data_IF_663091778440
#
_entry.id   IF_663091778440
#
_cell.length_a   1.000
_cell.length_b   1.000
_cell.length_c   1.000
_cell.angle_alpha   90.00
_cell.angle_beta   90.00
_cell.angle_gamma   90.00
#
_symmetry.space_group_name_H-M   'P 1'
#
loop_
_entity.id
_entity.type
_entity.pdbx_description
1 polymer ?
#
# COMPACT_ATOMS: atom_id res chain seq x y z
N UNK A 1 58.65 26.44 13.39
CA UNK A 1 58.34 26.90 12.13
C UNK A 1 58.32 25.27 10.92
N UNK A 2 56.59 24.65 11.13
CA UNK A 2 56.06 24.45 10.35
C UNK A 2 54.71 23.77 11.07
N UNK A 3 53.56 24.29 10.63
CA UNK A 3 51.89 24.33 10.72
C UNK A 3 51.91 24.10 9.38
N UNK A 4 50.93 22.49 9.34
CA UNK A 4 50.53 21.88 8.26
C UNK A 4 48.82 22.03 8.36
N UNK A 5 48.16 23.06 7.93
CA UNK A 5 46.92 23.57 8.03
C UNK A 5 46.09 22.68 6.64
N UNK A 6 44.93 21.46 7.06
CA UNK A 6 44.41 20.72 6.25
C UNK A 6 43.23 21.87 5.96
N UNK A 7 42.78 22.35 4.62
CA UNK A 7 42.01 22.74 4.01
C UNK A 7 40.72 21.79 3.63
N UNK A 8 39.61 21.78 4.43
CA UNK A 8 38.31 21.03 4.34
C UNK A 8 37.66 21.74 3.24
N UNK A 9 37.45 21.01 2.87
CA UNK A 9 36.70 21.41 1.42
C UNK A 9 35.19 20.98 1.68
N UNK A 10 34.68 22.39 1.44
CA UNK A 10 32.97 22.19 1.94
C UNK A 10 31.88 21.51 0.66
N UNK A 11 31.66 20.31 0.73
CA UNK A 11 30.93 20.20 0.04
C UNK A 11 29.21 20.73 0.17
N UNK A 12 29.23 21.58 -0.93
CA UNK A 12 27.68 22.27 -1.32
C UNK A 12 26.86 21.12 -1.33
N UNK A 13 25.80 20.10 -0.99
CA UNK A 13 24.94 19.46 -1.02
C UNK A 13 23.63 20.13 -2.09
N UNK A 14 23.69 20.20 -2.96
CA UNK A 14 22.48 21.15 -3.70
C UNK A 14 21.74 20.24 -3.81
N UNK A 15 20.59 20.12 -2.95
CA UNK A 15 19.46 19.17 -3.42
C UNK A 15 18.61 19.73 -4.37
N UNK A 16 18.82 19.19 -5.70
CA UNK A 16 17.28 19.61 -6.48
C UNK A 16 15.97 18.72 -6.09
N UNK A 17 14.94 19.63 -5.17
CA UNK A 17 13.18 19.75 -5.35
C UNK A 17 13.00 19.47 -6.51
N UNK A 18 12.99 17.86 -7.39
CA UNK A 18 12.21 17.64 -8.17
C UNK A 18 10.75 17.93 -7.36
N UNK A 19 10.28 18.99 -8.52
CA UNK A 19 9.03 19.31 -8.86
C UNK A 19 7.76 18.58 -8.91
N UNK A 20 7.10 17.97 -8.44
CA UNK A 20 6.43 17.18 -9.01
C UNK A 20 5.43 17.80 -10.18
N UNK A 21 5.66 16.97 -11.47
CA UNK A 21 5.19 17.45 -12.62
C UNK A 21 3.51 17.22 -12.90
N UNK A 22 3.54 19.40 -13.37
CA UNK A 22 2.21 19.54 -13.53
C UNK A 22 0.95 18.37 -14.02
N UNK A 23 0.32 18.39 -13.58
CA UNK A 23 -0.59 17.55 -13.94
C UNK A 23 -1.24 18.21 -15.90
N UNK A 24 -0.94 17.51 -16.47
CA UNK A 24 -1.14 17.99 -17.98
C UNK A 24 -2.56 17.36 -18.42
N UNK A 25 -3.05 17.70 -18.50
CA UNK A 25 -4.67 18.30 -18.89
C UNK A 25 -4.65 17.86 -20.29
N UNK A 26 -4.51 16.34 -21.11
CA UNK A 26 -4.21 16.29 -22.29
C UNK A 26 -4.65 14.83 -22.68
N UNK A 27 -6.02 14.28 -22.45
CA UNK A 27 -7.16 13.47 -23.10
C UNK A 27 -8.67 13.89 -23.18
N UNK A 28 -8.94 14.64 -24.06
CA UNK A 28 -10.51 14.79 -24.04
C UNK A 28 -10.82 14.12 -25.40
N UNK A 29 -10.29 12.51 -25.96
CA UNK A 29 -11.34 11.87 -26.84
C UNK A 29 -12.72 12.27 -26.74
N UNK A 30 -13.36 12.79 -27.68
CA UNK A 30 -14.75 12.70 -27.84
C UNK A 30 -15.60 11.86 -28.32
N UNK A 31 -15.36 10.77 -27.90
CA UNK A 31 -16.42 9.38 -27.50
C UNK A 31 -17.84 10.14 -28.04
N UNK A 32 -18.46 10.22 -28.76
CA UNK A 32 -20.01 10.55 -28.76
C UNK A 32 -20.63 9.34 -27.56
N UNK A 33 -20.75 8.82 -26.81
CA UNK A 33 -20.99 8.05 -25.89
C UNK A 33 -22.51 8.37 -25.39
N UNK A 34 -23.18 7.50 -25.23
CA UNK A 34 -24.61 7.58 -24.68
C UNK A 34 -24.82 8.07 -23.14
N UNK A 35 -26.09 8.82 -22.91
CA UNK A 35 -26.16 9.45 -21.45
C UNK A 35 -25.89 8.55 -20.43
N UNK A 36 -24.47 8.85 -19.97
CA UNK A 36 -23.67 8.09 -18.88
C UNK A 36 -24.55 8.59 -17.61
N UNK A 37 -25.22 7.13 -16.62
CA UNK A 37 -25.57 7.46 -16.06
C UNK A 37 -25.38 7.54 -14.07
N UNK A 38 -24.87 8.52 -14.20
CA UNK A 38 -24.39 8.84 -12.89
C UNK A 38 -24.46 8.34 -11.48
N UNK A 39 -25.81 7.47 -11.45
CA UNK A 39 -26.62 7.13 -10.35
C UNK A 39 -25.64 5.47 -10.48
N UNK A 40 -25.42 4.59 -11.55
CA UNK A 40 -25.14 3.39 -11.56
C UNK A 40 -23.54 3.19 -11.61
N UNK A 41 -22.99 4.50 -11.86
CA UNK A 41 -21.72 4.84 -11.19
C UNK A 41 -21.08 5.26 -9.48
N UNK A 42 -22.54 5.85 -9.24
CA UNK A 42 -22.29 6.30 -7.85
C UNK A 42 -22.21 5.09 -7.17
N UNK A 43 -23.22 3.93 -7.87
CA UNK A 43 -23.56 2.31 -6.67
C UNK A 43 -22.14 1.67 -6.85
N UNK A 44 -21.70 1.51 -8.07
CA UNK A 44 -20.01 0.93 -8.18
C UNK A 44 -19.29 1.48 -7.54
N UNK A 45 -19.07 2.80 -7.21
CA UNK A 45 -18.17 3.61 -6.33
C UNK A 45 -18.76 3.26 -4.28
N UNK A 46 -19.80 3.32 -4.31
CA UNK A 46 -19.85 2.95 -3.33
C UNK A 46 -20.14 1.64 -2.32
N UNK A 47 -20.58 0.72 -3.54
CA UNK A 47 -20.41 -0.66 -3.12
C UNK A 47 -18.54 -0.94 -2.79
N UNK A 48 -17.59 -0.14 -3.96
CA UNK A 48 -16.11 -0.37 -3.80
C UNK A 48 -15.96 0.47 -2.83
N UNK A 49 -16.06 1.12 -2.07
CA UNK A 49 -16.03 1.56 -0.80
C UNK A 49 -16.19 0.95 0.48
N UNK A 50 -17.60 0.07 0.24
CA UNK A 50 -18.10 -0.48 1.54
C UNK A 50 -17.18 -1.59 1.47
N UNK A 51 -16.64 -2.05 0.34
CA UNK A 51 -15.21 -2.94 0.71
C UNK A 51 -14.19 -2.95 1.48
N UNK A 52 -13.90 -2.04 1.64
CA UNK A 52 -12.70 -1.19 2.43
C UNK A 52 -13.62 -1.46 4.54
N UNK A 53 -14.71 -2.16 4.23
CA UNK A 53 -15.09 -1.99 5.83
C UNK A 53 -15.40 -3.40 5.77
N UNK A 54 -15.37 -3.82 7.18
CA UNK A 54 -15.42 -5.12 7.68
C UNK A 54 -17.15 -5.36 7.09
N UNK A 55 -17.99 -4.45 7.71
CA UNK A 55 -19.38 -4.81 8.03
C UNK A 55 -20.15 -3.13 8.29
N UNK A 56 -20.98 -3.28 7.89
CA UNK A 56 -21.88 -1.84 8.61
C UNK A 56 -22.10 -2.10 9.84
N UNK A 57 -22.19 -3.52 9.96
CA UNK A 57 -23.44 -3.75 11.44
C UNK A 57 -22.00 -3.79 12.36
N UNK A 58 -20.44 -3.91 11.99
CA UNK A 58 -19.51 -4.10 12.86
C UNK A 58 -18.88 -2.54 13.30
N UNK A 59 -19.45 -1.49 12.44
CA UNK A 59 -19.05 -0.16 12.48
C UNK A 59 -20.30 0.29 13.40
N UNK A 60 -21.34 -0.18 13.32
CA UNK A 60 -22.58 0.43 13.98
C UNK A 60 -22.75 -0.01 15.26
N UNK A 61 -22.40 -1.17 15.42
CA UNK A 61 -21.59 -2.20 16.86
C UNK A 61 -20.44 -1.44 17.30
N UNK A 62 -19.38 -1.02 17.06
CA UNK A 62 -18.44 -0.31 17.56
C UNK A 62 -18.73 1.16 18.34
N UNK A 63 -20.51 1.49 18.35
CA UNK A 63 -21.05 3.06 18.34
C UNK A 63 -20.45 4.29 17.70
N UNK A 64 -19.88 3.54 16.24
CA UNK A 64 -20.14 4.88 15.58
C UNK A 64 -21.47 5.43 14.79
N UNK A 65 -21.59 6.70 14.79
CA UNK A 65 -22.34 7.36 14.64
C UNK A 65 -22.78 7.71 12.81
N UNK A 66 -24.24 7.08 12.11
CA UNK A 66 -24.22 7.46 10.83
C UNK A 66 -23.56 8.57 10.20
N UNK A 67 -23.16 9.94 10.63
CA UNK A 67 -22.22 10.64 10.27
C UNK A 67 -21.12 10.29 9.95
N UNK A 68 -20.63 9.99 11.09
CA UNK A 68 -19.09 9.02 11.01
C UNK A 68 -18.78 8.28 10.15
N UNK A 69 -19.47 7.26 9.82
CA UNK A 69 -19.71 5.97 9.17
C UNK A 69 -19.77 6.78 7.41
N UNK A 70 -20.63 7.67 7.13
CA UNK A 70 -20.83 7.97 6.22
C UNK A 70 -20.19 9.11 5.85
N UNK A 71 -19.55 10.07 6.63
CA UNK A 71 -17.61 10.71 6.34
C UNK A 71 -16.57 9.66 6.10
N UNK A 72 -16.70 8.21 6.59
CA UNK A 72 -15.27 7.38 6.07
C UNK A 72 -16.12 7.18 4.58
N UNK A 73 -17.29 6.72 4.47
CA UNK A 73 -17.48 5.77 3.22
C UNK A 73 -17.10 7.16 2.03
N UNK A 74 -17.80 8.41 1.96
CA UNK A 74 -17.57 9.50 1.48
C UNK A 74 -16.01 9.71 1.39
N UNK A 75 -15.48 9.34 1.57
CA UNK A 75 -13.79 9.70 2.00
C UNK A 75 -12.74 8.50 0.97
N UNK A 76 -14.07 7.42 1.14
CA UNK A 76 -13.11 6.29 0.08
C UNK A 76 -13.98 6.18 -0.73
N UNK A 77 -14.94 7.07 -1.59
CA UNK A 77 -15.44 7.55 -2.70
C UNK A 77 -14.65 8.41 -3.36
N UNK A 78 -14.51 9.19 -2.65
CA UNK A 78 -13.85 10.67 -3.27
C UNK A 78 -12.43 10.38 -3.55
N UNK A 79 -11.67 9.35 -3.71
CA UNK A 79 -10.63 8.27 -3.48
C UNK A 79 -10.36 7.16 -4.34
N UNK A 80 -11.68 7.07 -5.19
CA UNK A 80 -11.94 6.03 -6.31
C UNK A 80 -11.81 6.79 -7.49
N UNK A 81 -10.50 6.17 -8.01
CA UNK A 81 -10.52 6.78 -9.53
C UNK A 81 -11.18 6.99 -10.30
N UNK A 82 -12.06 5.74 -10.48
CA UNK A 82 -12.84 5.41 -11.74
C UNK A 82 -14.19 6.19 -11.31
N UNK A 83 -14.13 6.80 -10.17
CA UNK A 83 -15.13 7.55 -9.94
C UNK A 83 -15.01 8.93 -9.88
N UNK A 84 -13.66 9.52 -10.18
CA UNK A 84 -13.18 10.80 -10.21
C UNK A 84 -13.62 11.79 -10.83
N UNK A 85 -13.44 11.12 -11.85
CA UNK A 85 -13.81 12.02 -13.10
C UNK A 85 -15.35 12.32 -13.30
N UNK A 86 -16.62 11.54 -12.42
CA UNK A 86 -17.46 12.08 -12.09
C UNK A 86 -18.01 13.11 -11.26
N UNK A 87 -16.93 13.11 -9.63
CA UNK A 87 -16.90 14.31 -8.73
C UNK A 87 -17.00 15.70 -9.15
N UNK A 88 -16.12 15.91 -10.81
CA UNK A 88 -16.17 16.95 -11.11
C UNK A 88 -17.25 17.76 -12.13
N UNK A 89 -18.33 17.03 -11.95
CA UNK A 89 -19.56 17.32 -12.80
C UNK A 89 -20.62 17.22 -12.08
N UNK A 90 -20.41 16.74 -10.45
CA UNK A 90 -21.37 16.43 -9.68
C UNK A 90 -21.51 17.17 -8.46
N UNK A 91 -22.78 17.87 -8.34
CA UNK A 91 -22.98 18.74 -6.50
C UNK A 91 -22.27 17.94 -5.70
N UNK A 92 -21.22 18.00 -5.00
CA UNK A 92 -20.81 17.15 -3.67
C UNK A 92 -21.38 17.17 -2.69
N UNK A 93 -22.92 18.19 -2.64
CA UNK A 93 -23.51 17.80 -1.61
C UNK A 93 -24.60 16.78 -1.97
N UNK A 94 -24.50 16.59 -3.35
CA UNK A 94 -25.52 15.63 -3.96
C UNK A 94 -24.74 14.19 -3.35
N UNK A 95 -23.59 13.87 -3.81
CA UNK A 95 -22.79 12.44 -3.34
C UNK A 95 -22.93 11.93 -1.58
N UNK A 96 -22.56 13.47 -1.03
CA UNK A 96 -22.49 13.18 0.46
C UNK A 96 -24.46 12.87 0.83
N UNK A 97 -25.61 13.54 0.12
CA UNK A 97 -26.81 13.24 0.29
C UNK A 97 -26.93 11.65 0.21
N UNK A 98 -26.56 11.60 -0.91
CA UNK A 98 -26.56 9.60 -1.48
C UNK A 98 -25.52 8.68 -0.15
N UNK A 99 -25.30 8.75 0.03
CA UNK A 99 -24.22 8.45 1.13
C UNK A 99 -24.85 8.31 2.31
N UNK A 100 -25.51 9.86 2.89
CA UNK A 100 -25.96 9.65 4.27
C UNK A 100 -27.12 8.85 3.90
N UNK A 101 -28.24 8.87 3.79
CA UNK A 101 -29.23 8.08 3.01
C UNK A 101 -29.29 6.74 3.20
N UNK A 102 -27.51 6.32 2.42
CA UNK A 102 -27.92 4.74 2.55
C UNK A 102 -27.02 4.40 3.71
N UNK A 103 -26.18 4.99 4.18
CA UNK A 103 -25.55 4.54 5.62
C UNK A 103 -27.25 4.60 6.57
N UNK A 104 -27.90 5.86 6.71
CA UNK A 104 -29.18 5.70 7.09
C UNK A 104 -30.47 4.67 6.94
N UNK A 105 -30.15 4.43 5.73
CA UNK A 105 -31.23 2.82 5.58
C UNK A 105 -30.13 1.79 6.19
N UNK A 106 -29.01 1.82 5.88
CA UNK A 106 -28.15 0.45 6.52
C UNK A 106 -28.51 0.46 8.51
N UNK A 107 -28.70 1.92 8.83
CA UNK A 107 -28.91 1.87 10.20
C UNK A 107 -29.50 1.75 11.23
N UNK A 108 -31.16 1.75 9.93
CA UNK A 108 -32.52 1.55 10.21
C UNK A 108 -32.40 0.03 10.61
N UNK A 109 -31.87 -0.87 9.40
CA UNK A 109 -32.12 -2.08 9.17
C UNK A 109 -31.47 -2.65 10.31
N UNK A 110 -29.93 -2.24 10.67
CA UNK A 110 -29.29 -2.66 11.60
C UNK A 110 -30.16 -2.57 13.21
N UNK A 111 -30.56 -1.52 13.35
CA UNK A 111 -31.48 -1.43 14.62
C UNK A 111 -33.05 -2.27 13.91
N UNK A 112 -33.56 -2.69 13.42
CA UNK A 112 -34.66 -3.29 13.40
C UNK A 112 -34.23 -4.97 13.98
N UNK A 113 -33.30 -5.28 13.46
CA UNK A 113 -32.70 -6.74 13.42
C UNK A 113 -32.40 -7.18 15.33
N UNK A 114 -33.50 -6.63 15.92
CA UNK A 114 -32.94 -6.61 17.48
C UNK A 114 -31.99 -7.17 18.07
N UNK A 115 -30.66 -6.86 17.65
CA UNK A 115 -29.52 -6.97 18.31
C UNK A 115 -29.19 -6.03 19.91
N UNK A 116 -29.91 -5.97 20.60
CA UNK A 116 -30.31 -5.42 22.03
C UNK A 116 -29.29 -6.43 22.75
N UNK A 117 -28.44 -6.97 22.79
CA UNK A 117 -27.66 -8.22 23.37
C UNK A 117 -26.21 -7.07 23.14
N UNK A 118 -26.06 -6.71 22.27
CA UNK A 118 -24.96 -6.27 22.09
C UNK A 118 -24.75 -4.64 22.19
N UNK A 119 -25.75 -4.19 22.96
CA UNK A 119 -25.46 -2.44 23.67
C UNK A 119 -24.35 -2.77 24.86
N UNK A 120 -23.05 -3.69 24.60
CA UNK A 120 -22.41 -3.13 25.86
C UNK A 120 -22.05 -1.91 25.32
N UNK A 121 -21.66 -0.75 26.28
CA UNK A 121 -21.41 0.49 25.79
C UNK A 121 -20.17 0.70 25.70
N UNK A 122 -19.55 0.39 24.22
CA UNK A 122 -18.81 0.46 23.59
C UNK A 122 -18.51 2.24 22.92
N UNK A 123 -17.22 2.29 24.22
CA UNK A 123 -16.74 3.74 23.93
C UNK A 123 -15.82 3.72 22.33
N UNK A 124 -16.27 4.61 21.67
CA UNK A 124 -16.28 5.12 19.86
C UNK A 124 -14.47 4.35 20.31
N UNK A 125 -14.78 3.65 19.32
CA UNK A 125 -13.14 3.56 18.93
C UNK A 125 -11.89 4.74 18.83
N UNK A 126 -10.78 5.18 19.22
CA UNK A 126 -10.66 6.18 18.62
C UNK A 126 -9.85 6.19 17.51
N UNK A 127 -9.47 6.99 16.79
CA UNK A 127 -9.18 7.12 15.26
C UNK A 127 -7.98 6.73 15.57
N UNK A 128 -7.31 6.06 14.92
CA UNK A 128 -5.69 5.41 14.39
C UNK A 128 -4.80 6.39 14.49
N UNK A 129 -3.89 6.97 15.22
CA UNK A 129 -3.41 8.22 14.95
C UNK A 129 -1.93 7.46 14.47
N UNK A 130 -1.90 6.50 13.87
CA UNK A 130 -0.65 6.48 13.26
C UNK A 130 -1.02 5.28 12.24
N UNK A 131 -2.18 5.46 11.39
CA UNK A 131 -2.80 5.17 10.57
C UNK A 131 -1.74 4.28 9.14
N UNK A 132 -1.93 2.97 8.76
CA UNK A 132 -0.88 2.35 7.65
C UNK A 132 -1.21 3.08 6.31
N UNK A 133 -0.12 3.80 5.71
CA UNK A 133 -0.51 4.87 4.46
C UNK A 133 -0.79 4.13 3.61
N UNK A 134 -1.43 4.47 2.16
CA UNK A 134 -1.43 3.45 0.93
C UNK A 134 -0.67 2.98 0.85
N UNK A 135 -0.30 1.59 0.07
CA UNK A 135 0.76 0.81 -0.41
C UNK A 135 -0.11 1.26 -2.19
N UNK A 136 1.00 2.51 -3.31
CA UNK A 136 1.11 2.83 -4.17
C UNK A 136 0.94 1.22 -5.26
N UNK A 137 0.17 1.70 -6.90
CA UNK A 137 0.43 0.43 -7.38
C UNK A 137 1.58 0.44 -8.36
N UNK A 138 2.46 -0.92 -8.70
CA UNK A 138 3.56 -0.82 -9.01
C UNK A 138 3.30 -1.06 -10.47
N UNK A 139 2.62 -1.52 -11.06
CA UNK A 139 1.69 -1.19 -12.63
C UNK A 139 1.97 0.35 -12.87
N UNK A 140 0.95 1.09 -11.96
CA UNK A 140 1.35 2.30 -12.38
C UNK A 140 2.36 3.31 -12.78
N UNK A 141 3.21 2.66 -11.66
CA UNK A 141 4.42 3.36 -11.44
C UNK A 141 5.16 2.83 -12.51
N UNK A 142 5.42 1.92 -13.34
CA UNK A 142 6.31 1.51 -13.97
C UNK A 142 5.70 2.17 -15.10
N UNK A 143 4.37 1.92 -15.59
CA UNK A 143 3.86 3.11 -17.10
C UNK A 143 4.47 4.27 -16.76
N UNK A 144 4.10 4.89 -15.64
CA UNK A 144 4.97 6.30 -15.24
C UNK A 144 6.51 6.09 -15.89
N UNK A 145 7.25 5.31 -15.34
CA UNK A 145 8.74 5.76 -15.60
C UNK A 145 8.49 5.48 -17.50
N UNK A 146 8.35 4.31 -18.05
CA UNK A 146 8.24 4.44 -19.16
C UNK A 146 7.54 5.35 -20.28
N UNK A 147 6.49 6.05 -19.76
CA UNK A 147 5.78 6.93 -20.03
C UNK A 147 7.00 8.52 -20.50
N UNK A 148 7.16 8.36 -18.60
CA UNK A 148 8.46 9.99 -19.16
C UNK A 148 9.45 9.23 -19.58
N UNK A 149 10.28 8.36 -20.73
CA UNK A 149 10.70 7.89 -21.32
C UNK A 149 10.68 8.62 -22.45
N UNK A 150 9.43 7.87 -22.41
CA UNK A 150 8.53 7.84 -24.25
C UNK A 150 8.44 9.20 -24.63
N UNK A 151 8.19 10.33 -23.63
CA UNK A 151 7.36 11.78 -23.58
C UNK A 151 8.81 12.74 -23.02
N UNK A 152 9.81 11.92 -23.59
CA UNK A 152 11.03 12.51 -22.83
C UNK A 152 11.60 13.82 -24.45
N UNK A 153 11.54 15.24 -24.18
CA UNK A 153 12.33 15.59 -25.61
C UNK A 153 13.42 15.19 -26.40
N UNK A 154 13.93 15.35 -27.68
CA UNK A 154 14.96 14.82 -28.21
C UNK A 154 16.28 15.35 -27.66
N UNK A 155 16.18 16.23 -26.97
CA UNK A 155 17.51 16.01 -26.12
C UNK A 155 17.82 15.67 -25.14
N UNK A 156 16.55 14.88 -24.08
CA UNK A 156 16.91 13.99 -23.32
C UNK A 156 16.44 12.76 -23.28
N UNK A 157 15.96 11.73 -24.17
CA UNK A 157 15.54 11.29 -25.31
C UNK A 157 16.73 9.74 -24.48
N UNK A 158 17.97 10.02 -24.85
CA UNK A 158 19.01 9.36 -24.89
C UNK A 158 19.20 9.03 -22.71
N UNK A 159 19.10 10.25 -22.25
CA UNK A 159 19.29 10.08 -20.59
C UNK A 159 18.29 9.72 -19.99
N UNK A 160 17.20 9.76 -20.55
CA UNK A 160 16.04 9.23 -19.90
C UNK A 160 16.01 7.98 -20.55
N UNK A 161 16.19 7.46 -21.67
CA UNK A 161 16.33 5.91 -21.98
C UNK A 161 17.51 5.10 -20.93
N UNK A 162 18.67 5.76 -20.75
CA UNK A 162 19.58 4.96 -20.08
C UNK A 162 19.00 5.00 -18.32
N UNK A 163 18.23 5.93 -18.07
CA UNK A 163 17.87 6.21 -16.47
C UNK A 163 17.11 4.89 -16.77
N UNK A 164 15.68 4.80 -17.61
CA UNK A 164 14.85 3.64 -17.42
C UNK A 164 15.88 1.99 -17.44
N UNK A 165 16.45 2.14 -18.38
CA UNK A 165 17.38 0.83 -18.06
C UNK A 165 18.39 0.46 -17.31
N UNK A 166 18.50 1.47 -16.66
CA UNK A 166 19.44 1.59 -15.04
C UNK A 166 18.29 0.76 -14.30
N UNK A 167 17.07 1.49 -14.28
CA UNK A 167 16.00 1.70 -13.24
C UNK A 167 15.19 0.32 -13.23
N UNK A 168 14.73 -0.12 -14.32
CA UNK A 168 14.43 -1.55 -14.59
C UNK A 168 15.24 -2.78 -14.61
N UNK A 169 16.79 -2.64 -15.24
CA UNK A 169 17.46 -3.26 -15.38
C UNK A 169 18.65 -3.91 -14.31
N UNK A 170 18.96 -2.80 -13.79
CA UNK A 170 19.94 -2.78 -13.32
C UNK A 170 20.48 -2.49 -11.58
N UNK A 171 19.23 -1.48 -10.98
CA UNK A 171 19.11 -1.31 -9.86
C UNK A 171 18.68 -1.96 -9.12
N UNK A 172 18.73 -2.46 -7.87
CA UNK A 172 18.23 -3.42 -7.13
C UNK A 172 16.72 -3.23 -6.53
N UNK A 173 15.82 -4.09 -6.29
CA UNK A 173 15.14 -4.23 -5.20
C UNK A 173 15.35 -4.56 -4.01
N UNK A 174 14.75 -3.64 -3.18
CA UNK A 174 15.64 -4.19 -1.07
C UNK A 174 14.88 -5.63 -0.79
N UNK A 175 13.69 -5.68 -0.99
CA UNK A 175 12.77 -6.83 -0.57
C UNK A 175 11.28 -6.78 -1.66
N UNK A 176 11.06 -7.87 -2.18
CA UNK A 176 9.56 -8.60 -2.45
C UNK A 176 9.48 -9.37 -1.30
N UNK A 177 8.06 -9.03 -0.96
CA UNK A 177 6.80 -9.82 -0.46
C UNK A 177 6.28 -9.92 -0.69
N UNK A 178 5.40 -11.84 0.10
CA UNK A 178 4.52 -11.85 -0.58
C UNK A 178 2.96 -10.90 -0.12
N UNK A 179 2.14 -10.98 -0.53
CA UNK A 179 1.15 -9.71 -0.34
C UNK A 179 -0.14 -10.56 0.32
N UNK A 180 -0.39 -10.81 0.97
CA UNK A 180 -1.46 -11.73 1.91
C UNK A 180 -2.84 -10.76 1.70
N UNK A 181 -4.10 -11.75 1.25
CA UNK A 181 -5.16 -10.96 1.42
C UNK A 181 -5.80 -11.05 2.87
N UNK A 182 -5.76 -10.28 4.01
CA UNK A 182 -5.96 -10.37 5.59
C UNK A 182 -6.99 -8.87 5.74
N UNK A 183 -6.70 -8.23 6.93
CA UNK A 183 -6.96 -7.27 7.46
C UNK A 183 -5.16 -7.06 7.95
N UNK A 184 -5.39 -5.48 8.02
CA UNK A 184 -4.05 -4.58 8.35
C UNK A 184 -4.21 -4.07 10.12
N UNK A 185 -3.21 -4.77 10.45
CA UNK A 185 -3.68 -4.83 12.22
C UNK A 185 -1.90 -4.94 12.62
N UNK A 186 -1.88 -3.43 13.42
CA UNK A 186 -0.79 -2.82 14.13
C UNK A 186 -1.10 -2.61 15.60
N UNK A 187 -0.07 -2.85 16.27
CA UNK A 187 0.17 -3.19 17.79
C UNK A 187 1.33 -1.99 18.52
N UNK A 188 1.45 -1.37 19.25
CA UNK A 188 1.97 0.18 19.56
C UNK A 188 2.64 -0.26 20.64
N UNK A 189 4.05 0.14 20.94
CA UNK A 189 5.03 -0.31 21.94
C UNK A 189 4.12 -0.23 23.80
N UNK A 190 3.10 0.40 23.69
CA UNK A 190 2.74 -0.14 24.94
C UNK A 190 1.20 -0.96 24.95
N UNK A 191 1.20 -1.82 23.85
CA UNK A 191 0.12 -2.79 23.80
C UNK A 191 -1.08 -2.86 23.09
N UNK A 192 -1.48 -1.36 22.92
CA UNK A 192 -2.14 -0.93 22.05
C UNK A 192 -2.76 -1.53 20.88
N UNK A 193 -3.93 -2.24 20.42
CA UNK A 193 -3.92 -2.78 18.75
C UNK A 193 -4.89 -1.70 18.66
N UNK A 194 -4.57 -1.79 16.71
CA UNK A 194 -4.82 -0.62 16.40
C UNK A 194 -5.21 -1.71 14.48
N UNK A 195 -6.66 -1.56 13.99
CA UNK A 195 -6.93 -1.46 12.58
C UNK A 195 -6.19 -0.19 11.84
N UNK A 196 -6.45 -0.28 10.45
CA UNK A 196 -5.54 0.61 9.24
C UNK A 196 -5.97 1.78 9.92
N UNK A 197 -7.50 2.52 10.11
CA UNK A 197 -8.10 3.58 10.55
C UNK A 197 -8.37 3.64 12.10
N UNK A 198 -8.74 2.83 12.47
CA UNK A 198 -9.32 2.58 14.28
C UNK A 198 -8.56 1.98 15.16
N UNK A 199 -9.07 2.26 16.27
CA UNK A 199 -8.13 1.40 17.33
C UNK A 199 -9.14 0.42 17.63
N UNK A 200 -8.70 -0.96 18.10
CA UNK A 200 -9.18 -1.74 18.62
C UNK A 200 -9.56 -2.33 19.59
N UNK A 201 -10.74 -2.91 19.71
CA UNK A 201 -11.03 -3.32 21.49
C UNK A 201 -10.92 -4.97 21.43
N UNK A 202 -11.21 -5.85 22.23
CA UNK A 202 -11.48 -6.83 22.84
C UNK A 202 -10.66 -7.76 22.42
N UNK A 203 -11.11 -8.84 21.80
CA UNK A 203 -10.19 -9.78 21.90
C UNK A 203 -10.12 -10.87 20.28
N UNK A 204 -10.80 -10.12 19.54
CA UNK A 204 -11.05 -10.49 18.28
C UNK A 204 -11.51 -9.53 16.73
N UNK A 205 -10.82 -9.61 15.70
CA UNK A 205 -10.98 -8.50 14.65
C UNK A 205 -11.43 -9.38 13.74
N UNK A 206 -12.58 -8.98 12.42
CA UNK A 206 -12.78 -10.39 11.14
C UNK A 206 -13.16 -11.24 11.90
N UNK A 207 -13.68 -11.64 12.55
CA UNK A 207 -13.74 -13.06 13.55
C UNK A 207 -12.53 -14.13 13.70
N UNK A 208 -11.29 -13.66 13.97
CA UNK A 208 -10.17 -13.68 13.70
C UNK A 208 -9.18 -13.36 15.50
N UNK A 209 -9.26 -14.43 16.19
CA UNK A 209 -8.31 -13.97 17.00
C UNK A 209 -7.26 -13.05 17.32
N UNK A 210 -7.30 -11.98 18.34
CA UNK A 210 -5.99 -11.17 18.38
C UNK A 210 -4.84 -11.45 19.10
N UNK A 211 -5.38 -12.71 20.21
CA UNK A 211 -3.86 -12.79 21.11
C UNK A 211 -3.01 -13.33 20.09
N UNK A 212 -2.55 -13.86 18.96
CA UNK A 212 -1.69 -14.14 18.08
C UNK A 212 -0.56 -12.79 17.62
N UNK A 213 -1.44 -11.57 18.06
CA UNK A 213 -0.47 -10.48 18.12
C UNK A 213 -0.21 -10.14 19.30
N UNK A 214 -0.27 -10.42 20.50
CA UNK A 214 0.61 -10.73 21.75
C UNK A 214 1.72 -10.73 21.55
N UNK A 215 2.38 -12.04 21.24
CA UNK A 215 3.52 -12.46 21.08
C UNK A 215 4.88 -11.71 20.75
N UNK A 216 4.36 -10.67 19.59
CA UNK A 216 5.52 -9.69 19.57
C UNK A 216 5.73 -8.69 20.71
N UNK A 217 7.04 -8.74 20.74
CA UNK A 217 7.44 -7.91 21.82
C UNK A 217 7.54 -6.14 21.13
N UNK A 218 7.01 -5.47 21.05
CA UNK A 218 7.15 -4.20 20.63
C UNK A 218 7.82 -3.59 21.09
N UNK A 219 7.47 -3.56 22.36
CA UNK A 219 7.96 -2.00 23.50
C UNK A 219 9.90 -2.48 23.55
N UNK A 220 10.10 -3.85 22.97
CA UNK A 220 11.73 -4.64 22.96
C UNK A 220 11.94 -4.09 21.56
N UNK A 221 11.21 -3.64 20.52
CA UNK A 221 11.43 -3.45 18.96
C UNK A 221 12.22 -2.78 19.15
N UNK A 222 11.26 -1.41 20.08
CA UNK A 222 11.43 0.08 19.84
C UNK A 222 12.68 0.02 20.61
N UNK A 223 12.84 -0.18 21.90
CA UNK A 223 14.26 -0.11 22.79
C UNK A 223 15.28 -0.44 21.69
N UNK A 224 15.79 -1.52 21.01
CA UNK A 224 16.69 -2.14 20.06
C UNK A 224 16.75 -1.46 19.08
N UNK A 225 15.56 -0.60 18.62
CA UNK A 225 15.80 0.31 17.35
C UNK A 225 15.92 1.62 17.93
N UNK A 226 15.67 2.01 19.24
CA UNK A 226 16.33 3.61 20.13
C UNK A 226 17.93 2.97 20.22
N UNK A 227 18.34 1.61 20.78
CA UNK A 227 19.39 1.93 20.98
C UNK A 227 20.52 1.88 19.83
N UNK A 228 19.83 1.11 18.61
CA UNK A 228 21.02 0.88 17.33
C UNK A 228 21.12 2.87 16.67
N UNK A 229 19.70 3.15 16.86
CA UNK A 229 20.04 4.86 16.28
C UNK A 229 20.97 5.45 17.30
N UNK A 230 21.21 5.22 18.67
CA UNK A 230 21.32 6.22 19.74
C UNK A 230 20.40 7.33 19.66
N UNK A 231 18.95 7.26 19.71
CA UNK A 231 17.92 8.36 19.64
C UNK A 231 17.00 7.31 20.47
N UNK A 232 16.26 8.15 21.57
CA UNK A 232 15.09 7.91 22.39
C UNK A 232 14.32 7.85 21.67
N UNK A 233 13.45 7.10 21.39
CA UNK A 233 12.15 6.87 20.51
C UNK A 233 11.07 7.01 20.77
N UNK A 234 9.82 8.21 20.50
CA UNK A 234 8.34 8.26 21.03
C UNK A 234 7.88 6.91 20.97
N UNK A 235 6.60 6.91 20.55
CA UNK A 235 5.68 5.38 20.21
C UNK A 235 6.48 4.70 18.94
N UNK A 236 5.79 3.65 19.20
CA UNK A 236 6.00 2.69 17.76
C UNK A 236 5.45 1.56 17.46
N UNK A 237 4.55 1.68 16.28
CA UNK A 237 3.35 0.76 16.14
C UNK A 237 4.11 -0.20 14.75
N UNK A 238 3.94 -1.57 15.21
CA UNK A 238 4.64 -2.46 14.56
C UNK A 238 3.05 -2.96 13.62
N UNK A 239 3.13 -2.95 12.08
CA UNK A 239 2.01 -3.46 11.32
C UNK A 239 2.33 -4.43 10.68
N UNK A 240 1.29 -5.67 10.22
CA UNK A 240 1.12 -6.76 9.86
C UNK A 240 -0.14 -6.95 9.23
N UNK A 241 -0.26 -8.05 8.61
CA UNK A 241 -1.45 -9.03 8.09
C UNK A 241 -2.14 -10.12 8.78
N UNK A 242 -3.46 -9.64 9.47
CA UNK A 242 -3.61 -10.51 10.07
C UNK A 242 -5.03 -11.56 9.49
N UNK A 243 -4.37 -12.90 9.38
CA UNK A 243 -4.67 -13.86 8.63
C UNK A 243 -6.46 -14.39 8.44
N UNK A 244 -7.20 -13.74 8.43
CA UNK A 244 -8.60 -13.57 8.38
C UNK A 244 -9.48 -14.15 7.39
N UNK A 245 -9.10 -14.72 6.20
CA UNK A 245 -9.89 -15.35 5.09
C UNK A 245 -9.26 -16.56 4.87
N UNK A 246 -9.50 -17.63 5.55
CA UNK A 246 -8.58 -18.60 5.58
C UNK A 246 -9.49 -19.81 4.37
N UNK A 247 -10.11 -19.28 3.68
CA UNK A 247 -10.59 -19.77 2.04
C UNK A 247 -9.65 -19.77 1.14
N UNK A 248 -9.20 -18.31 1.22
CA UNK A 248 -8.39 -17.97 0.29
C UNK A 248 -6.57 -18.38 -0.09
N UNK A 249 -6.24 -18.49 -1.26
CA UNK A 249 -4.37 -18.42 -1.92
C UNK A 249 -4.25 -19.78 -0.82
N UNK A 250 -4.85 -20.69 -0.58
CA UNK A 250 -4.85 -22.24 0.39
C UNK A 250 -4.13 -21.84 1.62
N UNK A 251 -4.64 -20.68 2.08
CA UNK A 251 -4.10 -20.14 3.28
C UNK A 251 -4.38 -21.25 4.43
N UNK A 252 -5.48 -22.25 4.49
CA UNK A 252 -5.59 -23.24 5.78
C UNK A 252 -4.56 -24.31 5.31
N UNK A 253 -4.57 -24.93 4.04
CA UNK A 253 -3.08 -25.90 3.93
C UNK A 253 -1.89 -25.27 4.09
N UNK A 254 -1.54 -23.97 3.90
CA UNK A 254 -0.09 -23.19 4.65
C UNK A 254 -0.18 -23.11 6.27
N UNK A 255 -1.52 -23.22 6.83
CA UNK A 255 -0.94 -22.89 8.19
C UNK A 255 -1.07 -21.73 8.34
N UNK A 256 -1.75 -20.66 7.70
CA UNK A 256 -1.38 -19.50 8.04
C UNK A 256 -3.03 -19.10 8.57
N UNK A 257 -3.89 -19.58 8.21
CA UNK A 257 -5.12 -18.94 9.16
C UNK A 257 -5.00 -18.82 10.47
N UNK A 258 -5.68 -17.21 10.69
CA UNK A 258 -5.43 -16.80 12.03
C UNK A 258 -3.88 -16.04 13.09
N UNK A 259 -2.86 -16.40 12.02
CA UNK A 259 -1.56 -15.45 12.10
C UNK A 259 -1.55 -14.33 11.65
N UNK A 260 -0.78 -13.71 12.62
CA UNK A 260 -0.43 -12.21 12.25
C UNK A 260 1.24 -11.80 11.66
N UNK A 261 1.21 -11.59 10.30
CA UNK A 261 2.44 -11.72 9.83
C UNK A 261 2.78 -9.96 9.22
N UNK A 262 3.80 -9.31 10.28
CA UNK A 262 4.38 -8.23 10.70
C UNK A 262 5.21 -8.22 8.74
N UNK A 263 4.95 -6.75 8.03
CA UNK A 263 5.43 -6.30 6.74
C UNK A 263 6.12 -4.93 7.32
N UNK A 264 6.29 -4.31 8.61
CA UNK A 264 6.44 -3.00 8.70
C UNK A 264 6.41 -2.26 10.16
N UNK A 265 6.69 -1.15 10.30
CA UNK A 265 6.54 0.03 11.58
C UNK A 265 6.34 1.20 10.98
N UNK A 266 5.97 1.71 11.79
CA UNK A 266 5.74 3.43 11.80
C UNK A 266 6.07 4.06 13.06
N UNK A 267 7.15 4.99 12.93
CA UNK A 267 7.61 5.58 14.08
C UNK A 267 6.96 6.85 14.53
N UNK A 268 6.10 7.27 15.54
CA UNK A 268 5.03 8.45 15.94
C UNK A 268 6.45 9.39 16.75
N UNK A 269 6.49 10.34 15.47
CA UNK A 269 7.11 11.46 15.84
C UNK A 269 6.19 12.53 16.73
N UNK A 270 6.29 12.53 17.86
CA UNK A 270 5.55 13.30 19.02
C UNK A 270 5.52 14.60 18.84
N UNK A 271 4.54 15.24 17.96
CA UNK A 271 4.24 16.36 17.30
C UNK A 271 3.59 17.45 18.13
N UNK A 272 4.52 17.45 19.66
CA UNK A 272 4.05 18.22 20.44
C UNK A 272 4.74 19.47 20.23
N UNK A 273 5.89 19.62 19.61
CA UNK A 273 6.84 20.72 19.28
C UNK A 273 6.36 21.35 17.97
N UNK A 274 7.15 22.82 17.81
CA UNK A 274 7.32 23.85 16.64
C UNK A 274 7.73 22.98 15.13
N UNK A 275 6.64 23.10 14.18
CA UNK A 275 6.69 22.22 12.92
C UNK A 275 7.95 22.57 12.73
N UNK A 276 9.18 23.33 12.79
CA UNK A 276 10.81 23.40 12.25
C UNK A 276 11.42 22.54 12.82
N UNK A 277 11.01 22.02 14.19
CA UNK A 277 11.78 20.91 15.16
C UNK A 277 11.83 19.51 14.72
N UNK A 278 10.13 19.52 14.37
CA UNK A 278 10.17 18.24 13.81
C UNK A 278 10.23 17.96 12.17
N UNK A 279 10.73 18.80 11.57
CA UNK A 279 11.68 18.59 10.06
C UNK A 279 12.84 18.14 10.39
N UNK A 280 13.26 18.64 10.99
CA UNK A 280 14.92 18.77 11.54
C UNK A 280 14.94 16.86 12.16
N UNK A 281 14.31 16.71 12.98
CA UNK A 281 14.15 15.51 13.94
C UNK A 281 13.76 14.56 13.19
N UNK A 282 12.81 14.58 11.87
CA UNK A 282 12.84 13.30 10.81
C UNK A 282 13.71 13.21 9.66
N UNK A 283 14.83 14.45 9.31
CA UNK A 283 15.28 14.51 9.04
C UNK A 283 17.09 14.17 9.22
N UNK A 284 17.58 14.03 10.60
CA UNK A 284 18.45 13.55 11.37
C UNK A 284 17.88 12.05 11.03
N UNK A 285 16.66 11.77 11.74
CA UNK A 285 15.78 10.20 12.70
C UNK A 285 16.22 9.24 10.57
N UNK A 286 15.74 10.05 9.57
CA UNK A 286 16.45 9.66 8.09
C UNK A 286 17.17 9.42 7.72
N UNK A 287 18.12 10.26 7.83
CA UNK A 287 19.84 10.03 7.90
C UNK A 287 20.64 8.78 8.63
N UNK A 288 19.58 8.78 9.87
CA UNK A 288 20.48 7.62 10.93
C UNK A 288 19.80 6.40 10.45
N UNK A 289 18.93 5.66 10.21
CA UNK A 289 18.13 4.48 9.50
C UNK A 289 18.61 4.12 8.44
N UNK A 290 19.31 5.72 7.33
CA UNK A 290 20.19 5.27 6.32
C UNK A 290 21.42 4.58 6.50
N UNK A 291 22.06 5.40 7.40
CA UNK A 291 23.21 4.46 8.34
C UNK A 291 23.58 3.16 8.27
N UNK A 292 21.77 2.75 9.22
CA UNK A 292 22.35 1.05 9.21
C UNK A 292 21.25 0.30 8.64
N UNK A 293 21.15 1.05 7.04
CA UNK A 293 20.55 0.33 6.09
C UNK A 293 19.07 -0.09 6.48
N UNK A 294 18.85 0.41 7.34
CA UNK A 294 16.88 0.28 7.31
C UNK A 294 16.25 1.10 6.14
N UNK A 295 15.16 0.60 5.61
CA UNK A 295 14.77 1.29 4.14
C UNK A 295 13.25 1.91 5.41
N UNK A 296 13.19 3.03 4.49
CA UNK A 296 12.24 3.76 4.86
C UNK A 296 11.67 4.91 3.96
N UNK A 297 10.23 5.33 4.68
CA UNK A 297 9.57 6.73 3.94
C UNK A 297 9.44 7.44 4.98
N UNK A 298 9.38 8.92 4.92
CA UNK A 298 8.75 10.07 5.19
C UNK A 298 7.59 10.47 4.84
N UNK A 299 6.64 10.37 5.42
CA UNK A 299 4.73 10.48 4.95
C UNK A 299 4.12 11.06 6.32
N UNK A 300 4.01 11.99 7.09
CA UNK A 300 3.51 12.04 8.16
C UNK A 300 4.17 11.54 8.86
N UNK A 301 5.38 10.74 9.17
CA UNK A 301 5.57 10.26 9.92
C UNK A 301 6.98 9.55 8.99
N UNK A 302 7.79 8.71 10.04
CA UNK A 302 8.76 7.56 9.33
C UNK A 302 8.08 6.33 9.11
N UNK A 303 7.93 5.71 8.33
CA UNK A 303 7.45 4.23 8.11
C UNK A 303 8.38 3.89 7.63
N UNK A 304 9.05 2.85 8.46
CA UNK A 304 10.36 1.57 8.16
C UNK A 304 9.53 0.39 7.25
N UNK A 305 9.74 0.07 6.25
CA UNK A 305 9.81 -0.90 5.22
C UNK A 305 10.28 -2.46 5.07
N UNK A 306 9.71 -3.42 4.80
CA UNK A 306 10.26 -4.40 5.03
C UNK A 306 12.07 -4.79 4.02
N UNK A 307 12.95 -4.88 4.98
CA UNK A 307 14.63 -5.17 4.46
C UNK A 307 14.84 -6.21 5.36
N UNK A 308 16.23 -6.69 4.84
CA UNK A 308 17.02 -7.66 5.62
C UNK A 308 16.87 -7.34 6.85
N UNK A 309 17.34 -5.90 7.53
CA UNK A 309 17.45 -5.47 8.68
C UNK A 309 16.63 -5.36 9.65
N UNK A 310 15.53 -4.91 9.03
CA UNK A 310 13.71 -4.57 9.90
C UNK A 310 13.52 -6.24 10.16
N UNK A 311 13.29 -6.79 9.02
CA UNK A 311 13.07 -8.59 9.37
C UNK A 311 13.72 -9.10 10.64
N UNK A 312 15.48 -9.02 10.63
CA UNK A 312 15.45 -9.78 12.08
C UNK A 312 15.56 -9.18 13.26
N UNK A 313 15.73 -7.83 12.98
CA UNK A 313 15.15 -7.35 14.23
C UNK A 313 13.35 -7.53 14.99
N UNK A 314 12.62 -7.62 13.96
CA UNK A 314 11.28 -8.19 14.34
C UNK A 314 11.48 -9.17 14.93
N UNK A 315 12.25 -10.25 14.20
CA UNK A 315 12.17 -12.23 14.42
C UNK A 315 12.78 -11.61 15.86
N UNK A 316 13.83 -10.95 16.12
CA UNK A 316 14.59 -10.83 17.28
C UNK A 316 13.67 -10.58 18.55
N UNK A 317 12.12 -9.90 17.99
CA UNK A 317 11.47 -9.85 19.41
C UNK A 317 10.29 -10.66 19.41
N UNK A 318 10.70 -11.95 18.24
CA UNK A 318 9.59 -13.07 18.03
C UNK A 318 7.83 -12.60 17.60
N UNK A 319 8.52 -11.64 16.69
CA UNK A 319 7.24 -11.39 15.68
C UNK A 319 7.10 -11.97 14.97
N UNK A 320 6.64 -12.71 13.91
CA UNK A 320 6.27 -13.41 12.42
C UNK A 320 6.42 -12.64 11.50
N UNK A 321 7.05 -12.65 10.84
CA UNK A 321 6.86 -11.40 9.38
C UNK A 321 6.77 -12.27 8.24
N UNK A 322 6.36 -11.49 6.99
CA UNK A 322 6.10 -11.79 5.70
C UNK A 322 7.50 -12.70 5.36
N UNK A 323 7.31 -13.39 4.16
CA UNK A 323 8.09 -13.99 3.80
C UNK A 323 8.53 -13.03 2.57
N UNK A 324 9.92 -13.40 2.15
CA UNK A 324 10.48 -12.42 1.26
C UNK A 324 10.43 -13.98 0.00
N UNK A 325 9.98 -12.95 -1.49
CA UNK A 325 9.68 -14.23 -2.27
C UNK A 325 11.04 -14.02 -3.19
N UNK A 326 11.38 -14.14 -4.06
CA UNK A 326 11.93 -14.29 -5.34
C UNK A 326 13.75 -13.72 -5.13
N UNK A 327 14.24 -14.72 -6.32
CA UNK A 327 16.10 -14.43 -6.09
C UNK A 327 16.13 -13.22 -6.56
N UNK A 328 15.39 -13.01 -8.16
CA UNK A 328 15.65 -12.07 -8.90
C UNK A 328 15.78 -10.45 -8.21
N UNK A 329 16.45 -9.71 -7.92
CA UNK A 329 16.47 -8.32 -7.24
C UNK A 329 16.84 -7.36 -8.53
N UNK A 330 15.96 -7.60 -9.76
CA UNK A 330 15.97 -6.51 -11.09
C UNK A 330 14.39 -6.37 -10.62
N UNK A 331 13.76 -5.42 -11.21
CA UNK A 331 12.65 -5.26 -11.55
C UNK A 331 12.12 -6.04 -12.77
N UNK A 332 13.11 -6.32 -13.81
CA UNK A 332 12.63 -7.06 -15.05
C UNK A 332 13.18 -8.67 -14.48
N UNK A 333 13.45 -8.87 -13.65
CA UNK A 333 14.35 -9.84 -13.57
C UNK A 333 13.11 -10.78 -11.99
N UNK A 334 12.11 -9.95 -11.28
CA UNK A 334 11.26 -10.13 -10.56
C UNK A 334 10.23 -10.30 -11.37
N UNK A 335 9.80 -9.48 -12.33
CA UNK A 335 8.49 -9.61 -13.02
C UNK A 335 8.60 -10.80 -13.98
N UNK A 336 10.06 -11.41 -14.67
CA UNK A 336 9.98 -12.35 -15.17
C UNK A 336 9.86 -13.86 -13.76
N UNK A 337 10.22 -13.71 -12.73
CA UNK A 337 9.92 -14.67 -12.01
C UNK A 337 8.89 -14.82 -11.23
N UNK A 338 8.19 -13.76 -10.86
CA UNK A 338 6.85 -14.27 -10.26
C UNK A 338 5.32 -13.61 -11.23
N UNK A 339 5.98 -13.38 -13.06
CA UNK A 339 4.39 -13.58 -13.62
C UNK A 339 4.18 -14.50 -13.48
N UNK A 340 4.33 -15.46 -13.27
CA UNK A 340 3.87 -17.19 -13.75
C UNK A 340 2.72 -17.52 -12.38
N UNK A 341 3.34 -17.06 -11.23
CA UNK A 341 2.34 -17.04 -9.97
C UNK A 341 1.16 -16.43 -10.10
N UNK A 342 1.36 -14.95 -10.32
CA UNK A 342 0.35 -14.38 -10.74
C UNK A 342 -0.30 -14.42 -11.37
N UNK A 343 -0.04 -14.73 -12.43
CA UNK A 343 -0.97 -15.22 -13.91
C UNK A 343 -1.65 -16.14 -13.06
N UNK A 344 -1.66 -17.31 -12.36
CA UNK A 344 -2.06 -18.44 -11.94
C UNK A 344 -2.98 -18.18 -11.18
N UNK A 345 -2.97 -17.25 -10.35
CA UNK A 345 -3.68 -16.73 -9.47
C UNK A 345 -3.37 -17.25 -7.98
N UNK A 346 -2.21 -18.05 -7.82
CA UNK A 346 -1.90 -18.54 -6.31
C UNK A 346 -1.63 -17.49 -5.15
N UNK A 347 -1.24 -16.36 -5.53
CA UNK A 347 -1.24 -15.35 -4.22
C UNK A 347 -2.39 -13.80 -5.06
N UNK A 348 -2.29 -13.30 -3.96
CA UNK A 348 -3.20 -12.07 -4.10
C UNK A 348 -1.86 -11.27 -4.97
N UNK A 349 -0.87 -11.21 -4.56
CA UNK A 349 -0.16 -10.36 -5.00
C UNK A 349 1.36 -9.80 -4.31
N UNK A 350 2.40 -9.17 -4.69
CA UNK A 350 3.71 -9.19 -3.85
C UNK A 350 3.79 -7.69 -3.83
N UNK A 351 4.79 -7.22 -2.66
CA UNK A 351 4.87 -5.58 -1.95
C UNK A 351 6.47 -5.92 -2.33
N UNK A 352 6.34 -4.92 -3.01
CA UNK A 352 8.35 -4.42 -3.24
C UNK A 352 8.76 -3.24 -2.59
N UNK A 353 9.44 -3.22 -2.16
CA UNK A 353 10.51 -2.19 -1.60
C UNK A 353 11.35 -1.29 -2.43
N UNK A 354 11.74 -0.83 -3.27
CA UNK A 354 12.09 0.10 -4.32
C UNK A 354 13.09 1.31 -3.85
N UNK A 355 14.44 1.28 -3.71
CA UNK A 355 14.96 2.04 -3.25
C UNK A 355 15.34 3.49 -3.77
N UNK A 356 15.34 4.72 -2.78
CA UNK A 356 15.08 5.78 -3.62
C UNK A 356 16.29 6.44 -3.19
N UNK A 357 16.33 7.47 -3.67
CA UNK A 357 17.88 8.59 -3.38
C UNK A 357 17.62 8.65 -1.76
N UNK A 358 19.23 9.56 -1.02
CA UNK A 358 19.58 9.44 0.19
C UNK A 358 18.92 8.55 1.15
N UNK A 359 19.07 7.02 0.33
CA UNK A 359 18.81 5.80 1.43
C UNK A 359 17.43 6.27 2.42
N UNK A 360 16.37 6.66 1.16
CA UNK A 360 14.98 6.13 1.49
C UNK A 360 14.58 5.00 0.53
N UNK A 361 13.35 4.93 0.72
CA UNK A 361 12.44 3.81 -0.24
C UNK A 361 11.27 4.16 -0.23
N UNK A 362 10.49 3.17 -1.58
CA UNK A 362 8.92 3.80 -1.57
C UNK A 362 8.52 1.95 -1.45
N UNK A 363 7.07 1.58 -0.89
CA UNK A 363 6.26 0.05 -1.01
C UNK A 363 5.72 0.30 -2.47
N UNK A 364 5.47 -0.49 -3.31
CA UNK A 364 4.71 -0.85 -4.17
C UNK A 364 4.46 -2.15 -3.93
N UNK A 365 2.85 -2.30 -4.36
CA UNK A 365 1.99 -3.81 -4.61
C UNK A 365 1.75 -4.15 -5.99
N UNK A 366 1.85 -4.99 -6.48
CA UNK A 366 1.96 -5.44 -7.50
C UNK A 366 0.70 -6.91 -7.28
N UNK A 367 -0.34 -7.33 -7.94
CA UNK A 367 -1.96 -7.47 -7.76
C UNK A 367 -1.73 -8.62 -8.80
N UNK A 368 -2.88 -10.04 -8.79
CA UNK A 368 -3.31 -10.55 -9.63
C UNK A 368 -4.36 -10.03 -9.89
N UNK A 369 -5.01 -10.60 -11.31
CA UNK A 369 -6.18 -9.91 -11.98
C UNK A 369 -7.15 -9.78 -11.04
N UNK A 370 -7.43 -10.70 -10.05
CA UNK A 370 -8.79 -10.87 -9.81
C UNK A 370 -8.95 -10.08 -8.14
N UNK A 371 -7.91 -9.92 -7.58
CA UNK A 371 -7.67 -8.66 -6.63
C UNK A 371 -8.02 -7.46 -6.96
N UNK A 372 -7.22 -7.50 -8.41
CA UNK A 372 -6.81 -6.05 -9.07
C UNK A 372 -8.18 -6.06 -10.28
N UNK A 373 -9.47 -6.00 -9.89
CA UNK A 373 -10.65 -5.66 -9.73
C UNK A 373 -10.54 -4.22 -10.56
N UNK A 374 -9.83 -3.56 -10.40
CA UNK A 374 -9.56 -2.11 -10.56
C UNK A 374 -8.05 -1.84 -11.23
N UNK A 375 -7.23 -2.93 -11.52
CA UNK A 375 -5.86 -2.70 -12.44
C UNK A 375 -6.98 -1.80 -13.60
N UNK A 376 -7.51 -0.50 -13.73
CA UNK A 376 -8.54 0.01 -14.05
C UNK A 376 -8.45 -0.53 -15.76
N UNK A 377 -9.08 -0.66 -16.30
CA UNK A 377 -9.60 -1.22 -17.90
C UNK A 377 -8.32 0.28 -18.66
N UNK A 378 -7.90 1.34 -17.85
CA UNK A 378 -7.02 2.35 -18.66
C UNK A 378 -5.49 1.71 -18.09
N UNK A 379 -5.01 1.33 -17.06
CA UNK A 379 -3.82 0.68 -16.70
C UNK A 379 -3.63 -0.57 -17.37
N UNK A 380 -4.37 -1.26 -17.02
CA UNK A 380 -4.22 -1.99 -18.82
C UNK A 380 -3.55 -1.96 -20.36
N UNK A 381 -4.78 -0.61 -20.58
CA UNK A 381 -4.18 -0.25 -21.91
C UNK A 381 -3.33 0.87 -21.66
N UNK A 382 -2.90 1.31 -21.10
CA UNK A 382 -1.35 1.95 -20.88
C UNK A 382 -0.29 1.35 -20.86
N UNK A 383 -0.17 -0.18 -20.14
CA UNK A 383 0.88 -1.32 -20.01
C UNK A 383 0.87 -1.41 -21.80
N UNK A 384 0.01 -1.94 -22.57
CA UNK A 384 -0.25 -2.26 -23.87
C UNK A 384 0.43 -1.48 -24.57
N UNK A 385 -0.08 -0.05 -24.84
CA UNK A 385 0.50 1.21 -25.27
C UNK A 385 1.48 1.15 -24.85
N UNK A 386 2.38 1.38 -23.78
CA UNK A 386 4.09 1.23 -23.30
C UNK A 386 4.67 0.46 -24.49
N UNK A 387 3.90 -1.63 -23.77
CA UNK A 387 4.67 -2.12 -24.78
C UNK A 387 4.59 -2.05 -26.00
N UNK A 388 3.46 -1.91 -26.46
CA UNK A 388 3.46 -1.53 -28.52
C UNK A 388 5.21 -0.34 -28.63
N UNK A 389 4.85 0.59 -27.96
CA UNK A 389 5.62 1.81 -28.37
C UNK A 389 7.21 1.23 -28.00
N UNK A 390 7.37 0.71 -26.60
CA UNK A 390 8.37 0.03 -26.34
C UNK A 390 9.20 -0.76 -27.32
N UNK A 391 8.36 -1.74 -27.72
CA UNK A 391 8.81 -3.00 -29.03
C UNK A 391 9.73 -2.16 -30.14
N UNK A 392 8.48 -1.23 -30.64
CA UNK A 392 8.88 -0.26 -31.66
C UNK A 392 10.64 0.12 -31.50
N UNK A 393 11.23 1.06 -29.88
CA UNK A 393 12.55 0.94 -30.12
C UNK A 393 13.24 0.16 -29.82
N UNK A 394 12.70 -1.22 -29.22
CA UNK A 394 13.38 -2.50 -29.14
C UNK A 394 13.80 -2.84 -30.28
N UNK A 395 13.32 -3.14 -31.57
CA UNK A 395 13.29 -3.44 -32.85
C UNK A 395 14.52 -2.56 -33.63
N UNK A 396 14.61 -1.62 -33.43
CA UNK A 396 15.71 -0.59 -33.83
C UNK A 396 17.29 -0.36 -33.23
N UNK A 397 17.04 -1.14 -31.98
CA UNK A 397 18.26 -0.83 -30.84
C UNK A 397 18.49 -0.03 -30.51
N UNK A 398 17.03 0.96 -30.02
CA UNK A 398 17.34 2.17 -29.05
C UNK A 398 16.70 1.92 -27.67
N UNK A 399 16.18 0.43 -27.34
CA UNK A 399 15.88 0.12 -26.39
C UNK A 399 16.26 -1.51 -25.77
N UNK A 400 16.62 -1.61 -24.80
CA UNK A 400 16.73 -3.25 -24.53
C UNK A 400 15.57 -4.18 -24.29
N UNK A 401 15.80 -5.16 -25.09
CA UNK A 401 14.31 -6.07 -25.49
C UNK A 401 13.72 -6.66 -23.61
N UNK A 402 14.71 -6.68 -22.74
CA UNK A 402 14.35 -6.94 -21.93
C UNK A 402 13.22 -6.53 -20.93
N UNK A 403 12.99 -4.90 -21.31
CA UNK A 403 11.85 -3.82 -21.05
C UNK A 403 10.44 -4.75 -21.32
N UNK A 404 10.61 -4.62 -22.83
CA UNK A 404 9.67 -4.94 -23.54
C UNK A 404 8.93 -6.06 -23.29
N UNK A 405 9.85 -7.18 -22.91
CA UNK A 405 9.42 -8.67 -22.32
C UNK A 405 9.02 -8.35 -20.80
N UNK A 406 9.12 -7.74 -19.99
CA UNK A 406 8.90 -7.23 -18.62
C UNK A 406 7.15 -6.74 -19.02
N UNK A 407 7.50 -5.62 -19.62
CA UNK A 407 6.04 -4.88 -19.96
C UNK A 407 4.89 -6.08 -20.46
N UNK A 408 5.47 -7.28 -21.38
CA UNK A 408 4.50 -8.27 -21.60
C UNK A 408 3.88 -8.77 -20.78
N UNK A 409 4.83 -9.80 -19.62
CA UNK A 409 4.60 -10.12 -18.58
C UNK A 409 3.37 -9.06 -17.67
N UNK A 410 3.48 -8.09 -16.92
CA UNK A 410 3.16 -7.45 -17.02
C UNK A 410 1.66 -6.97 -17.57
N UNK A 411 1.40 -6.68 -18.85
CA UNK A 411 0.33 -7.16 -19.42
C UNK A 411 -0.26 -8.59 -19.12
N UNK A 412 0.54 -10.13 -20.33
CA UNK A 412 -0.42 -11.38 -19.60
C UNK A 412 -0.86 -11.11 -17.61
N UNK A 413 -0.68 -10.90 -16.65
CA UNK A 413 -0.80 -10.78 -15.25
C UNK A 413 -2.10 -9.98 -15.35
N UNK A 414 -1.98 -9.14 -15.94
CA UNK A 414 -3.12 -7.78 -15.66
C UNK A 414 -4.37 -8.26 -16.66
N UNK A 415 -4.21 -9.38 -17.56
CA UNK A 415 -5.04 -9.96 -18.37
C UNK A 415 -5.71 -11.01 -17.69
N UNK A 416 -5.16 -12.00 -17.05
CA UNK A 416 -5.17 -13.68 -16.79
C UNK A 416 -6.95 -13.47 -16.37
N UNK A 417 -7.43 -14.08 -16.23
CA UNK A 417 -8.72 -15.15 -15.97
C UNK A 417 -8.11 -15.34 -14.70
N UNK A 418 -7.99 -14.58 -13.77
CA UNK A 418 -7.27 -15.30 -12.03
C UNK A 418 -8.92 -15.24 -11.38
N UNK A 419 -9.34 -16.69 -11.07
CA UNK A 419 -10.35 -16.65 -10.23
C UNK A 419 -9.51 -16.72 -8.55
N UNK A 420 -9.41 -16.15 -7.36
CA UNK A 420 -9.12 -16.25 -6.41
C UNK A 420 -9.51 -17.97 -6.17
N UNK A 421 -8.17 -18.32 -5.43
CA UNK A 421 -8.97 -20.09 -5.09
C UNK A 421 -9.49 -19.99 -3.91
N UNK A 422 -11.03 -20.02 -3.97
CA UNK A 422 -11.61 -19.88 -2.63
C UNK A 422 -12.17 -21.69 -2.13
N UNK A 423 -11.54 -21.57 -1.89
CA UNK A 423 -12.01 -23.33 -1.39
C UNK A 423 -13.63 -23.07 -0.67
N UNK A 424 -14.70 -23.32 -1.88
CA UNK A 424 -15.77 -23.30 -1.34
C UNK A 424 -15.91 -24.31 -0.27
N UNK A 425 -16.44 -23.63 0.93
CA UNK A 425 -17.15 -24.46 2.17
C UNK A 425 -17.72 -25.72 1.09
N UNK A 426 -17.29 -26.69 0.83
CA UNK A 426 -18.88 -27.98 0.88
C UNK A 426 -19.33 -27.80 2.31
N UNK A 427 -20.91 -28.09 2.01
CA UNK A 427 -21.15 -27.84 3.22
C UNK A 427 -21.62 -29.76 3.62
N UNK A 428 -20.46 -29.62 4.83
CA UNK A 428 -20.59 -30.86 5.11
C UNK A 428 -22.04 -30.84 6.19
N UNK A 429 -22.84 -31.62 5.25
CA UNK A 429 -24.54 -31.59 6.17
C UNK A 429 -23.65 -32.82 7.02
N UNK A 430 -24.01 -32.59 8.29
CA UNK A 430 -23.63 -32.82 9.74
C UNK A 430 -25.20 -33.76 9.59
N UNK A 431 -24.68 -35.38 9.52
CA UNK A 431 -26.39 -35.73 9.57
C UNK A 431 -26.19 -36.46 11.01
#
# INVERSE_FOLDING_TARGET
IRQTARKTQEFVIVVFLLSSPAESSLWSMETKGEPVNFDEHFLEAYNSALTKFDSMDALFASGLSVVMVASMVEEEIVQDQDFSPWMSTCDPKKVQKLVKARIGSAMAQWKSLGNSALRCAASTPGRNPASWPRTESYQDWVVGQVMQMLDADSEEEAFARTSLERLLLVDKIMSVSTKYDGTCVGKFSDGTLTGRNHMLQGTSYQHTCLTVVSSCDVAGFRRALSDLLAVDLGRVAVYGELMCNPGYYDYKEKQLSGRWLCYGALLDTVADGDQSSVSQELCQLSLALSKVEIMHSVAGGIRLLMCPVLRRMLEAVGCDVVEDVGTARTHAGMVAELAGTLSAGAVEGVVLVVPRSGGMASSRKWKNSAEGQGASTKTVGALRSCQARCANLAKVGSLDERIVDMLGLMVQVAEADTQPVKISRSKTRSS
#
